data_IF_996674637313
#
_entry.id   IF_996674637313
#
_cell.length_a   1.000
_cell.length_b   1.000
_cell.length_c   1.000
_cell.angle_alpha   90.00
_cell.angle_beta   90.00
_cell.angle_gamma   90.00
#
_symmetry.space_group_name_H-M   'P 1'
#
loop_
_entity.id
_entity.type
_entity.pdbx_description
1 polymer ?
#
# COMPACT_ATOMS: atom_id res chain seq x y z
N UNK A 1 -46.72 29.90 10.21
CA UNK A 1 -47.05 28.24 9.67
C UNK A 1 -45.31 28.26 8.93
N UNK A 2 -44.51 27.63 10.18
CA UNK A 2 -42.76 27.27 9.46
C UNK A 2 -42.92 26.48 8.97
N UNK A 3 -41.88 26.75 7.70
CA UNK A 3 -41.52 26.35 6.29
C UNK A 3 -40.51 24.98 7.39
N UNK A 4 -40.76 24.16 6.85
CA UNK A 4 -39.52 22.87 7.51
C UNK A 4 -38.61 22.34 6.10
N UNK A 5 -37.26 22.80 6.65
CA UNK A 5 -35.93 22.76 6.42
C UNK A 5 -35.68 21.55 6.75
N UNK A 6 -36.01 20.47 5.98
CA UNK A 6 -35.70 19.03 6.29
C UNK A 6 -34.09 19.40 5.36
N UNK A 7 -32.83 19.01 6.59
CA UNK A 7 -31.44 18.63 5.88
C UNK A 7 -31.56 17.34 5.64
N UNK A 8 -31.44 16.93 4.46
CA UNK A 8 -31.07 15.46 4.25
C UNK A 8 -30.00 14.93 5.08
N UNK A 9 -30.11 13.91 5.91
CA UNK A 9 -29.13 13.29 6.57
C UNK A 9 -27.72 13.27 5.96
N UNK A 10 -26.86 13.74 6.36
CA UNK A 10 -25.43 12.80 5.49
C UNK A 10 -25.19 11.70 5.54
N UNK A 11 -25.90 11.77 4.11
CA UNK A 11 -25.23 10.18 3.81
C UNK A 11 -23.50 10.06 3.90
N UNK A 12 -23.44 9.27 5.25
CA UNK A 12 -22.36 8.65 4.57
C UNK A 12 -21.80 7.79 3.65
N UNK A 13 -20.90 8.48 3.06
CA UNK A 13 -20.64 7.87 1.52
C UNK A 13 -19.90 6.34 1.61
N UNK A 14 -20.71 5.10 2.29
CA UNK A 14 -20.55 3.96 2.09
C UNK A 14 -19.29 3.81 1.11
N UNK A 15 -18.87 3.30 1.77
CA UNK A 15 -17.24 2.89 0.35
C UNK A 15 -17.57 1.68 -0.45
N UNK A 16 -18.15 1.66 -1.64
CA UNK A 16 -18.78 0.34 -2.20
C UNK A 16 -17.10 -0.51 -2.77
N UNK A 17 -17.23 -1.50 -2.01
CA UNK A 17 -15.94 -2.61 -2.25
C UNK A 17 -16.92 -3.86 -2.82
N UNK A 18 -16.54 -4.27 -3.43
CA UNK A 18 -15.38 -4.36 -4.02
C UNK A 18 -14.57 -3.35 -4.91
N UNK A 19 -13.33 -3.00 -5.22
CA UNK A 19 -12.61 -1.78 -6.06
C UNK A 19 -11.92 -2.31 -6.48
N UNK A 20 -11.71 -2.61 -7.93
CA UNK A 20 -10.42 -2.99 -8.26
C UNK A 20 -9.27 -2.00 -8.96
N UNK A 21 -8.46 -2.30 -8.25
CA UNK A 21 -6.86 -1.25 -9.26
C UNK A 21 -6.51 -2.06 -9.75
N UNK A 22 -5.51 -1.49 -10.95
CA UNK A 22 -4.03 -2.30 -11.52
C UNK A 22 -3.50 -1.50 -11.21
N UNK A 23 -2.24 -2.10 -11.01
CA UNK A 23 -0.48 -1.58 -10.75
C UNK A 23 0.23 -2.23 -11.61
N UNK A 24 1.36 -1.29 -12.20
CA UNK A 24 2.41 -1.39 -12.52
C UNK A 24 3.63 -2.30 -12.03
N UNK A 25 4.26 -3.01 -12.16
CA UNK A 25 4.99 -3.53 -11.27
C UNK A 25 6.67 -2.79 -12.00
N UNK A 26 6.92 -2.58 -11.13
CA UNK A 26 8.31 -1.48 -11.08
C UNK A 26 10.02 -1.74 -10.79
N UNK A 27 10.69 -1.57 -10.93
CA UNK A 27 11.82 -2.13 -11.08
C UNK A 27 12.28 -1.14 -9.59
N UNK A 28 13.00 -1.96 -8.90
CA UNK A 28 13.84 -1.40 -7.17
C UNK A 28 15.30 -1.98 -7.23
N UNK A 29 16.15 -1.21 -6.56
CA UNK A 29 17.51 -1.51 -5.91
C UNK A 29 17.62 -2.28 -4.71
N UNK A 30 17.66 -3.58 -4.34
CA UNK A 30 18.02 -4.29 -3.48
C UNK A 30 18.76 -3.48 -2.37
N UNK A 31 18.52 -3.56 -1.57
CA UNK A 31 18.53 -2.69 -0.20
C UNK A 31 19.98 -3.55 0.61
N UNK A 32 20.22 -4.46 0.34
CA UNK A 32 21.17 -5.55 0.61
C UNK A 32 22.41 -5.06 -0.03
N UNK A 33 22.64 -4.34 -1.07
CA UNK A 33 23.81 -3.94 -1.00
C UNK A 33 25.12 -3.34 -0.47
N UNK A 34 25.50 -4.29 0.35
CA UNK A 34 26.82 -3.46 0.96
C UNK A 34 27.65 -2.66 0.28
N UNK A 35 27.34 -1.16 1.60
CA UNK A 35 27.92 -0.28 1.29
C UNK A 35 29.56 -0.37 1.59
N UNK A 36 30.32 -0.48 0.74
CA UNK A 36 31.33 -1.01 0.75
C UNK A 36 32.11 0.35 1.17
N UNK A 37 32.72 0.81 2.49
CA UNK A 37 33.00 1.96 2.52
C UNK A 37 34.57 1.66 2.95
N UNK A 38 34.79 2.31 1.50
CA UNK A 38 36.64 1.89 0.83
C UNK A 38 36.62 3.56 0.61
N UNK A 39 37.64 4.06 0.74
CA UNK A 39 37.87 5.42 0.20
C UNK A 39 38.66 4.86 -1.18
N UNK A 40 37.60 5.44 -2.32
CA UNK A 40 38.09 5.68 -3.79
C UNK A 40 36.78 5.03 -4.16
N UNK A 41 36.89 5.38 -5.65
CA UNK A 41 35.57 4.70 -6.74
C UNK A 41 35.30 3.38 -6.65
N UNK A 42 34.06 3.19 -6.12
CA UNK A 42 33.75 1.35 -5.73
C UNK A 42 32.58 1.61 -6.50
N UNK A 43 32.43 0.98 -8.20
CA UNK A 43 31.76 0.61 -8.94
C UNK A 43 30.77 -0.89 -8.27
N UNK A 44 29.72 -0.23 -7.27
CA UNK A 44 28.74 -1.21 -6.64
C UNK A 44 27.63 -2.20 -7.86
N UNK A 45 27.22 -3.54 -8.14
CA UNK A 45 26.58 -4.05 -8.66
C UNK A 45 25.38 -3.75 -8.20
N UNK A 46 24.02 -3.35 -9.09
CA UNK A 46 22.78 -2.92 -8.59
C UNK A 46 22.22 -3.91 -9.38
N UNK A 47 21.59 -4.72 -8.25
CA UNK A 47 20.68 -5.73 -8.42
C UNK A 47 19.56 -5.25 -8.38
N UNK A 48 18.69 -4.77 -9.34
CA UNK A 48 17.24 -4.92 -9.70
C UNK A 48 16.39 -6.14 -9.21
N UNK A 49 15.31 -5.12 -8.52
CA UNK A 49 14.37 -6.60 -8.23
C UNK A 49 12.78 -6.25 -8.58
N UNK A 50 11.66 -6.79 -8.53
CA UNK A 50 10.64 -6.52 -9.19
C UNK A 50 9.69 -5.99 -8.00
N UNK A 51 8.98 -4.40 -7.99
CA UNK A 51 8.27 -3.98 -6.86
C UNK A 51 6.86 -3.39 -7.27
N UNK A 52 6.17 -3.17 -6.42
CA UNK A 52 4.81 -2.96 -6.34
C UNK A 52 4.25 -1.69 -5.30
N UNK A 53 4.26 -0.97 -5.96
CA UNK A 53 3.95 0.11 -5.13
C UNK A 53 2.90 0.64 -4.70
N UNK A 54 2.02 0.31 -3.70
CA UNK A 54 0.69 0.90 -2.59
C UNK A 54 0.77 1.99 -1.85
N UNK A 55 0.35 2.90 -2.54
CA UNK A 55 0.12 3.96 -2.10
C UNK A 55 -1.41 4.93 -2.86
N UNK A 56 -1.92 5.90 -1.41
CA UNK A 56 -3.35 6.58 -1.44
C UNK A 56 -4.11 6.35 -0.29
N UNK A 57 -5.00 7.61 -0.14
CA UNK A 57 -5.92 7.74 0.91
C UNK A 57 -6.71 6.35 0.69
N UNK A 58 -7.28 5.60 0.05
CA UNK A 58 -7.79 4.23 -0.13
C UNK A 58 -7.42 3.18 0.71
N UNK A 59 -6.14 3.15 1.14
CA UNK A 59 -5.20 2.43 2.11
C UNK A 59 -5.92 2.47 3.39
N UNK A 60 -5.62 3.07 4.27
CA UNK A 60 -6.07 3.74 5.59
C UNK A 60 -7.74 3.51 5.31
N UNK A 61 -8.53 3.45 4.26
CA UNK A 61 -10.06 3.35 4.01
C UNK A 61 -9.79 1.87 4.24
N UNK A 62 -9.40 1.05 3.58
CA UNK A 62 -9.37 0.01 3.39
C UNK A 62 -8.73 -1.26 4.74
N UNK A 63 -8.50 -0.12 6.07
CA UNK A 63 -8.07 -0.64 6.98
C UNK A 63 -6.39 -0.99 7.43
N UNK A 64 -5.57 -0.49 6.45
CA UNK A 64 -4.17 -0.44 6.31
C UNK A 64 -4.01 0.77 7.04
N UNK A 65 -3.13 0.37 8.32
CA UNK A 65 -2.77 1.98 9.35
C UNK A 65 -1.11 2.17 8.99
N UNK A 66 -0.82 3.31 8.85
CA UNK A 66 0.49 3.77 9.16
C UNK A 66 0.96 2.81 10.48
N UNK A 67 2.16 1.84 10.58
CA UNK A 67 2.97 1.30 11.08
C UNK A 67 2.35 0.06 11.52
N UNK A 68 1.23 -0.43 10.81
CA UNK A 68 1.03 -1.87 11.08
C UNK A 68 1.38 -2.71 10.31
N UNK A 69 1.76 -3.99 10.65
CA UNK A 69 2.36 -4.98 10.46
C UNK A 69 1.12 -5.66 9.43
N UNK A 70 1.34 -6.13 8.28
CA UNK A 70 0.43 -6.49 7.18
C UNK A 70 1.16 -8.27 7.24
N UNK A 71 0.74 -9.20 6.40
CA UNK A 71 0.65 -10.62 6.51
C UNK A 71 0.85 -10.83 4.41
N UNK A 72 1.28 -11.72 3.96
CA UNK A 72 1.35 -11.62 2.95
C UNK A 72 1.00 -13.37 2.48
N UNK A 73 0.23 -13.64 1.92
CA UNK A 73 -0.40 -14.72 1.62
C UNK A 73 -0.14 -15.09 -0.14
N UNK A 74 1.54 -16.00 -0.28
CA UNK A 74 2.06 -16.00 -1.67
C UNK A 74 1.54 -17.45 -2.41
N UNK A 75 0.73 -17.15 -3.48
CA UNK A 75 0.49 -18.20 -4.32
C UNK A 75 0.78 -18.04 -5.81
N UNK A 76 0.96 -18.47 -6.61
CA UNK A 76 1.27 -18.75 -8.06
C UNK A 76 0.40 -17.62 -8.65
N UNK A 77 0.80 -16.47 -9.25
CA UNK A 77 0.10 -15.49 -9.73
C UNK A 77 -0.78 -14.96 -8.61
N UNK A 78 -1.24 -15.01 -7.49
CA UNK A 78 -2.00 -14.35 -6.86
C UNK A 78 -0.62 -14.15 -5.47
N UNK A 79 -0.95 -12.73 -4.67
CA UNK A 79 -0.52 -12.25 -3.67
C UNK A 79 -1.78 -11.67 -2.58
N UNK A 80 -1.81 -11.94 -1.59
CA UNK A 80 -2.79 -11.84 -0.46
C UNK A 80 -2.48 -10.94 0.79
N UNK A 81 -2.80 -9.78 0.50
CA UNK A 81 -2.31 -8.48 1.63
C UNK A 81 -3.54 -8.58 2.97
N UNK A 82 -3.15 -8.23 3.89
CA UNK A 82 -4.21 -8.37 5.18
C UNK A 82 -3.66 -7.60 6.27
N UNK A 83 -4.03 -6.65 6.63
CA UNK A 83 -3.97 -6.02 7.66
C UNK A 83 -3.98 -6.93 9.33
N UNK A 84 -2.04 -7.12 9.64
CA UNK A 84 -2.79 -7.60 10.87
C UNK A 84 -2.89 -7.47 11.96
N UNK A 85 -4.10 -7.43 12.73
CA UNK A 85 -4.80 -7.07 13.63
C UNK A 85 -3.94 -7.15 14.77
N UNK A 86 -3.15 -6.64 15.71
CA UNK A 86 -2.39 -6.26 16.83
C UNK A 86 -4.23 -7.15 17.97
N UNK A 87 -4.00 -8.68 18.40
CA UNK A 87 -4.97 -8.64 20.04
C UNK A 87 -4.35 -8.07 20.82
#
# INVERSE_FOLDING_TARGET
MAEYHHTPESVSAKVKYPRYRQLTVQETICDSAVKIRGTGINYVPVNLEPCIILKGKWLKKAGFSIGQKVTLLINPDEVIITPKHST
#
